data_IF_726813936542
#
_entry.id   IF_726813936542
#
_cell.length_a   1.000
_cell.length_b   1.000
_cell.length_c   1.000
_cell.angle_alpha   90.00
_cell.angle_beta   90.00
_cell.angle_gamma   90.00
#
_symmetry.space_group_name_H-M   'P 1'
#
loop_
_entity.id
_entity.type
_entity.pdbx_description
1 polymer ?
#
# COMPACT_ATOMS: atom_id res chain seq x y z
N UNK A 1 -14.20 -27.25 2.30
CA UNK A 1 -13.64 -26.99 1.04
C UNK A 1 -13.38 -25.67 1.31
N UNK A 2 -11.79 -25.56 0.95
CA UNK A 2 -11.07 -24.65 1.22
C UNK A 2 -11.32 -23.42 0.17
N UNK A 3 -11.72 -22.47 0.99
CA UNK A 3 -12.17 -21.03 -0.13
C UNK A 3 -10.95 -20.78 -0.11
N UNK A 4 -10.61 -21.19 -1.66
CA UNK A 4 -9.27 -20.23 -2.24
C UNK A 4 -9.35 -19.12 -2.48
N UNK A 5 -9.01 -18.60 -1.58
CA UNK A 5 -9.18 -16.28 -1.64
C UNK A 5 -8.46 -17.03 -2.98
N UNK A 6 -8.96 -16.14 -4.23
CA UNK A 6 -8.81 -15.57 -5.33
C UNK A 6 -8.27 -14.07 -4.96
N UNK A 7 -6.61 -13.94 -4.85
CA UNK A 7 -6.69 -12.61 -4.73
C UNK A 7 -6.06 -12.08 -5.93
N UNK A 8 -6.76 -11.05 -5.94
CA UNK A 8 -6.26 -9.96 -7.44
C UNK A 8 -4.85 -9.93 -7.27
N UNK A 9 -4.17 -9.83 -8.39
CA UNK A 9 -2.68 -9.48 -8.72
C UNK A 9 -2.20 -8.16 -8.50
N UNK A 10 -2.78 -6.79 -8.30
CA UNK A 10 -2.59 -6.27 -7.79
C UNK A 10 -2.05 -6.30 -6.26
N UNK A 11 -2.79 -6.90 -5.29
CA UNK A 11 -2.49 -6.74 -4.12
C UNK A 11 -1.35 -8.37 -3.57
N UNK A 12 -0.59 -8.70 -4.53
CA UNK A 12 -0.07 -9.80 -4.12
C UNK A 12 1.55 -9.53 -3.76
N UNK A 13 1.62 -9.54 -2.39
CA UNK A 13 3.27 -9.51 -1.93
C UNK A 13 2.97 -7.76 -1.46
N UNK A 14 1.63 -7.72 -1.07
CA UNK A 14 1.56 -5.97 -0.98
C UNK A 14 1.93 -6.36 0.75
N UNK A 15 1.89 -5.05 1.68
CA UNK A 15 2.55 -5.20 2.98
C UNK A 15 4.02 -5.75 3.27
N UNK A 16 4.66 -6.72 2.56
CA UNK A 16 5.64 -7.60 2.98
C UNK A 16 6.88 -7.05 2.38
N UNK A 17 6.86 -5.67 1.95
CA UNK A 17 8.21 -5.16 1.35
C UNK A 17 9.37 -4.73 2.98
N UNK A 18 10.50 -5.17 3.02
CA UNK A 18 11.06 -4.69 3.65
C UNK A 18 11.53 -3.52 4.05
N UNK A 19 11.40 -2.85 5.54
CA UNK A 19 11.63 -1.67 5.41
C UNK A 19 12.92 -1.05 5.16
N UNK A 20 14.25 -1.83 4.39
CA UNK A 20 14.94 -1.76 4.60
C UNK A 20 15.56 -0.52 3.70
N UNK A 21 14.79 0.38 3.05
CA UNK A 21 15.11 1.64 1.60
C UNK A 21 14.41 2.64 2.88
N UNK A 22 15.48 3.50 3.21
CA UNK A 22 15.76 4.92 4.10
C UNK A 22 15.06 5.85 3.08
N UNK A 23 13.89 5.85 2.87
CA UNK A 23 13.23 7.25 2.17
C UNK A 23 11.72 7.10 1.92
N UNK A 24 11.65 8.02 2.97
CA UNK A 24 10.47 9.13 3.38
C UNK A 24 9.07 8.43 3.13
N UNK A 25 8.47 7.37 2.89
CA UNK A 25 6.99 6.84 2.46
C UNK A 25 6.70 5.66 3.08
N UNK A 26 7.73 5.08 3.98
CA UNK A 26 7.69 3.55 4.37
C UNK A 26 6.09 3.05 4.88
N UNK A 27 6.00 1.98 4.29
CA UNK A 27 4.65 1.53 4.62
C UNK A 27 3.52 2.00 3.30
N UNK A 28 3.28 2.84 2.74
CA UNK A 28 1.79 3.01 2.24
C UNK A 28 1.78 2.64 1.03
N UNK A 29 0.95 2.04 0.44
CA UNK A 29 0.89 1.78 -1.18
C UNK A 29 -0.36 2.36 -1.24
N UNK A 30 -0.43 2.99 -2.94
CA UNK A 30 -2.01 3.33 -3.05
C UNK A 30 -2.37 2.59 -4.10
N UNK A 31 -3.66 2.40 -4.54
CA UNK A 31 -3.97 1.96 -5.90
C UNK A 31 -5.39 2.79 -6.60
N UNK A 32 -5.42 3.56 -7.61
CA UNK A 32 -6.68 3.78 -8.33
C UNK A 32 -7.46 2.78 -8.58
N UNK A 33 -8.92 3.09 -8.49
CA UNK A 33 -9.86 1.88 -9.59
C UNK A 33 -9.77 2.43 -10.61
N UNK A 34 -9.47 1.80 -12.16
CA UNK A 34 -9.65 2.41 -13.42
C UNK A 34 -10.10 0.87 -13.95
N UNK A 35 -11.84 1.33 -14.25
CA UNK A 35 -12.23 0.21 -15.67
C UNK A 35 -12.33 -1.28 -14.48
N UNK A 36 -12.80 -0.98 -13.60
CA UNK A 36 -13.00 -1.70 -12.79
C UNK A 36 -12.04 -2.43 -12.05
N UNK A 37 -10.73 -2.26 -12.03
CA UNK A 37 -9.44 -3.26 -11.51
C UNK A 37 -8.70 -1.70 -10.65
N UNK A 38 -8.07 -2.49 -9.54
CA UNK A 38 -6.92 -1.62 -8.57
C UNK A 38 -5.53 -1.47 -9.72
N UNK A 39 -5.38 -0.55 -9.68
CA UNK A 39 -4.00 -0.17 -10.71
C UNK A 39 -3.22 0.65 -10.12
N UNK A 40 -2.02 0.52 -9.48
CA UNK A 40 -1.15 0.67 -8.22
C UNK A 40 -1.02 2.66 -9.01
N UNK A 41 -0.81 3.41 -8.25
CA UNK A 41 -0.23 4.66 -8.67
C UNK A 41 1.05 4.95 -8.48
N UNK A 42 1.72 5.46 -9.09
CA UNK A 42 2.92 6.01 -8.59
C UNK A 42 2.94 6.92 -7.40
N UNK A 43 4.37 6.65 -7.28
CA UNK A 43 4.54 7.18 -6.44
C UNK A 43 4.74 8.82 -5.99
N UNK A 44 5.20 9.47 -7.23
CA UNK A 44 5.18 10.96 -7.45
C UNK A 44 3.63 11.19 -7.60
N UNK A 45 2.49 10.25 -7.34
CA UNK A 45 1.05 11.13 -7.36
C UNK A 45 0.37 10.93 -5.99
N UNK A 46 1.49 10.26 -5.38
CA UNK A 46 0.61 10.24 -3.56
C UNK A 46 0.41 11.46 -3.14
N UNK A 47 -0.78 11.48 -2.41
CA UNK A 47 -1.80 12.67 -1.97
C UNK A 47 -2.12 13.63 -3.19
N UNK A 48 -2.49 13.38 -4.66
CA UNK A 48 -2.90 13.79 -5.84
C UNK A 48 -4.15 13.00 -5.77
N UNK A 49 -5.42 12.90 -4.95
CA UNK A 49 -6.90 12.23 -5.33
C UNK A 49 -7.61 13.41 -6.18
N UNK A 50 -8.17 12.79 -7.38
CA UNK A 50 -9.00 13.51 -8.44
C UNK A 50 -10.67 13.15 -7.52
N UNK A 51 -11.42 14.16 -7.87
CA UNK A 51 -13.03 13.63 -7.25
C UNK A 51 -13.46 13.09 -8.70
N UNK A 52 -14.33 12.07 -8.63
CA UNK A 52 -14.94 10.95 -9.06
C UNK A 52 -13.80 9.81 -9.17
N UNK A 53 -13.02 9.72 -8.77
CA UNK A 53 -12.38 8.56 -8.89
C UNK A 53 -12.63 7.56 -7.49
N UNK A 54 -12.10 6.41 -7.46
CA UNK A 54 -12.37 5.87 -5.81
C UNK A 54 -10.91 4.97 -6.01
N UNK A 55 -10.39 4.94 -4.92
CA UNK A 55 -9.34 4.69 -4.05
C UNK A 55 -8.70 3.60 -3.19
N UNK A 56 -7.76 2.70 -3.07
CA UNK A 56 -7.39 2.24 -2.20
C UNK A 56 -6.14 2.35 -1.55
N UNK A 57 -6.59 2.37 0.05
CA UNK A 57 -4.87 2.77 0.47
C UNK A 57 -4.28 1.93 1.53
N UNK A 58 -3.37 1.18 1.21
CA UNK A 58 -2.79 0.34 2.38
C UNK A 58 -1.55 1.05 3.27
N UNK A 59 -1.93 1.13 4.31
CA UNK A 59 -0.52 1.78 5.32
C UNK A 59 -0.56 0.62 6.47
N UNK A 60 0.78 0.55 6.30
CA UNK A 60 1.52 -0.78 7.23
C UNK A 60 2.60 -0.28 8.30
N UNK A 61 1.70 -0.39 9.49
CA UNK A 61 2.75 0.26 10.76
C UNK A 61 3.55 -1.21 10.82
N UNK A 62 5.14 -0.35 10.92
CA UNK A 62 5.81 -1.70 11.65
C UNK A 62 5.82 -0.86 13.07
N UNK A 63 5.45 -2.13 13.60
CA UNK A 63 5.02 -1.86 15.31
C UNK A 63 6.43 -1.64 16.23
N UNK A 64 7.33 -2.34 15.78
CA UNK A 64 9.23 -2.69 16.34
C UNK A 64 9.53 -1.24 15.89
N UNK A 65 9.31 -0.22 15.61
CA UNK A 65 10.23 1.07 15.69
C UNK A 65 9.47 2.00 16.55
N UNK A 66 8.55 1.89 17.02
CA UNK A 66 7.69 1.95 18.31
C UNK A 66 7.90 2.34 19.63
N UNK A 67 8.65 0.64 19.80
CA UNK A 67 9.21 0.73 21.04
C UNK A 67 11.16 0.85 21.17
N UNK A 68 11.63 1.67 19.81
CA UNK A 68 13.01 2.27 20.48
C UNK A 68 12.53 3.13 20.85
N UNK A 69 13.68 3.90 21.75
CA UNK A 69 13.78 4.79 22.98
C UNK A 69 13.90 5.90 21.84
N UNK A 70 13.75 7.07 22.10
CA UNK A 70 13.88 8.20 21.88
C UNK A 70 15.60 8.42 21.93
N UNK A 71 16.01 8.52 20.98
CA UNK A 71 17.57 9.18 21.38
C UNK A 71 17.29 10.85 20.99
#
# INVERSE_FOLDING_TARGET
MSSSKVLDPAFQGVGQKPLLHLTSCRGTEIWRIENFQPVPLQKSDYGKFYMGDSYIVLHVKNLFLSHLPPT
#
